data_IF_927812152634
#
_entry.id   IF_927812152634
#
_cell.length_a   1.000
_cell.length_b   1.000
_cell.length_c   1.000
_cell.angle_alpha   90.00
_cell.angle_beta   90.00
_cell.angle_gamma   90.00
#
_symmetry.space_group_name_H-M   'P 1'
#
loop_
_entity.id
_entity.type
_entity.pdbx_description
1 polymer ?
#
# COMPACT_ATOMS: atom_id res chain seq x y z
N UNK A 1 -33.31 5.40 -38.61
CA UNK A 1 -33.25 4.90 -37.80
C UNK A 1 -32.12 3.76 -37.37
N UNK A 2 -30.95 4.79 -36.79
CA UNK A 2 -29.79 3.48 -36.48
C UNK A 2 -30.00 2.58 -35.76
N UNK A 3 -29.75 1.40 -35.95
CA UNK A 3 -29.76 -0.27 -35.45
C UNK A 3 -28.28 0.27 -34.31
N UNK A 4 -28.44 -0.04 -32.85
CA UNK A 4 -27.24 0.25 -32.36
C UNK A 4 -27.35 -1.27 -32.20
N UNK A 5 -26.27 -1.52 -32.45
CA UNK A 5 -25.69 -3.10 -32.61
C UNK A 5 -25.88 -3.47 -30.64
N UNK A 6 -25.57 -4.77 -30.53
CA UNK A 6 -25.60 -5.28 -29.05
C UNK A 6 -24.33 -5.01 -28.40
N UNK A 7 -23.21 -5.67 -29.75
CA UNK A 7 -21.78 -5.34 -29.25
C UNK A 7 -21.29 -4.13 -29.01
N UNK A 8 -21.83 -3.14 -29.61
CA UNK A 8 -21.35 -1.57 -29.26
C UNK A 8 -21.92 -0.65 -28.01
N UNK A 9 -23.44 -1.56 -27.68
CA UNK A 9 -24.04 -1.45 -26.38
C UNK A 9 -23.09 -1.93 -24.89
N UNK A 10 -22.43 -3.38 -25.55
CA UNK A 10 -21.49 -3.91 -24.11
C UNK A 10 -20.26 -3.13 -24.31
N UNK A 11 -19.57 -3.13 -24.91
CA UNK A 11 -18.51 -2.15 -25.64
C UNK A 11 -18.34 -1.00 -24.56
N UNK A 12 -19.91 0.15 -24.82
CA UNK A 12 -19.83 1.31 -24.14
C UNK A 12 -19.77 0.81 -22.63
N UNK A 13 -20.98 -0.50 -21.97
CA UNK A 13 -21.25 -0.59 -20.61
C UNK A 13 -20.13 -0.90 -20.04
N UNK A 14 -18.98 -1.88 -20.47
CA UNK A 14 -17.78 -2.32 -20.30
C UNK A 14 -16.98 -1.10 -20.12
N UNK A 15 -16.65 -0.05 -20.96
CA UNK A 15 -16.00 1.19 -20.95
C UNK A 15 -16.64 2.23 -20.14
N UNK A 16 -17.80 2.13 -18.94
CA UNK A 16 -18.26 3.07 -18.39
C UNK A 16 -18.18 2.28 -17.13
N UNK A 17 -17.86 1.18 -17.16
CA UNK A 17 -18.09 0.20 -16.33
C UNK A 17 -16.59 0.10 -15.25
N UNK A 18 -16.31 0.48 -16.38
CA UNK A 18 -14.51 1.39 -15.56
C UNK A 18 -13.87 -0.31 -15.00
N UNK A 19 -13.90 -1.57 -15.65
CA UNK A 19 -13.46 -2.58 -15.69
C UNK A 19 -11.72 -2.69 -15.59
N UNK A 20 -11.66 -1.56 -14.35
CA UNK A 20 -9.90 -1.49 -13.94
C UNK A 20 -9.97 -3.46 -13.67
N UNK A 21 -9.32 -4.10 -14.08
CA UNK A 21 -8.47 -5.04 -13.48
C UNK A 21 -8.06 -4.70 -11.94
N UNK A 22 -9.36 -5.48 -11.12
CA UNK A 22 -8.76 -4.71 -9.23
C UNK A 22 -6.99 -5.80 -9.63
N UNK A 23 -6.17 -4.68 -9.03
CA UNK A 23 -5.04 -5.29 -8.75
C UNK A 23 -4.77 -6.26 -7.66
N UNK A 24 -4.23 -7.52 -8.01
CA UNK A 24 -4.31 -8.71 -7.34
C UNK A 24 -3.51 -8.64 -6.10
N UNK A 25 -3.65 -8.89 -4.85
CA UNK A 25 -2.42 -9.09 -3.71
C UNK A 25 -2.20 -10.32 -3.37
N UNK A 26 -1.40 -10.96 -3.17
CA UNK A 26 -1.39 -12.33 -2.39
C UNK A 26 -0.57 -12.44 -1.53
N UNK A 27 0.06 -11.47 -1.00
CA UNK A 27 0.08 -11.24 1.14
C UNK A 27 -1.13 -10.81 1.44
N UNK A 28 -1.39 -9.50 1.19
CA UNK A 28 -2.84 -8.94 1.98
C UNK A 28 -4.07 -9.07 1.64
N UNK A 29 -4.70 -9.85 2.07
CA UNK A 29 -6.86 -9.21 2.09
C UNK A 29 -6.79 -7.67 2.20
N UNK A 30 -7.53 -7.92 0.77
CA UNK A 30 -8.88 -6.26 0.91
C UNK A 30 -9.06 -5.87 1.85
N UNK A 31 -9.30 -6.19 3.09
CA UNK A 31 -9.54 -5.21 4.42
C UNK A 31 -7.66 -4.40 5.13
N UNK A 32 -6.71 -5.36 4.76
CA UNK A 32 -5.38 -5.08 4.78
C UNK A 32 -4.86 -3.83 3.97
N UNK A 33 -4.92 -4.33 2.94
CA UNK A 33 -4.92 -3.53 1.85
C UNK A 33 -4.86 -1.77 2.06
N UNK A 34 -6.77 -2.10 2.22
CA UNK A 34 -7.49 -0.96 2.76
C UNK A 34 -6.52 -0.06 4.18
N UNK A 35 -6.28 -0.75 5.08
CA UNK A 35 -5.75 -0.36 6.29
C UNK A 35 -4.38 0.34 5.60
N UNK A 36 -3.62 -0.34 5.92
CA UNK A 36 -2.31 -0.13 5.24
C UNK A 36 -1.95 1.30 4.19
N UNK A 37 -3.18 1.37 3.07
CA UNK A 37 -3.09 2.20 1.83
C UNK A 37 -3.70 3.57 3.29
N UNK A 38 -4.49 3.42 4.35
CA UNK A 38 -5.02 4.55 4.88
C UNK A 38 -4.18 4.77 5.57
N UNK A 39 -3.06 4.20 6.11
CA UNK A 39 -1.85 4.63 6.84
C UNK A 39 -1.11 5.08 6.29
N UNK A 40 -0.31 4.69 4.99
CA UNK A 40 0.52 5.23 4.07
C UNK A 40 0.43 6.46 3.41
N UNK A 41 -1.26 7.03 3.36
CA UNK A 41 -1.63 8.48 2.93
C UNK A 41 -1.35 9.57 4.03
N UNK A 42 -1.30 9.04 5.41
CA UNK A 42 -0.59 10.22 6.44
C UNK A 42 0.68 9.99 6.51
N UNK A 43 0.86 9.05 6.50
CA UNK A 43 2.68 8.87 6.81
C UNK A 43 3.42 9.34 5.79
N UNK A 44 3.20 9.42 4.98
CA UNK A 44 3.85 9.34 3.10
C UNK A 44 3.49 10.85 3.11
N UNK A 45 4.61 11.79 2.42
CA UNK A 45 4.60 13.60 2.13
C UNK A 45 3.52 13.30 0.87
N UNK A 46 2.44 12.47 0.23
CA UNK A 46 2.24 12.04 -0.79
C UNK A 46 0.76 13.42 -1.53
N UNK A 47 1.03 14.42 -0.26
CA UNK A 47 0.33 15.68 -0.24
C UNK A 47 1.09 16.75 -0.98
N UNK A 48 2.42 16.54 -1.22
CA UNK A 48 3.40 17.50 -1.19
C UNK A 48 3.54 17.67 -2.99
N UNK A 49 3.24 19.02 -3.76
CA UNK A 49 3.25 18.99 -5.00
C UNK A 49 4.00 17.92 -5.93
N UNK A 50 5.28 17.94 -5.31
CA UNK A 50 6.37 17.47 -6.48
C UNK A 50 6.71 15.87 -5.64
N UNK A 51 5.98 15.48 -4.33
CA UNK A 51 6.18 14.22 -4.35
C UNK A 51 5.39 13.22 -4.93
N UNK A 52 5.55 11.93 -5.15
CA UNK A 52 4.52 11.16 -5.89
C UNK A 52 3.75 10.64 -5.02
N UNK A 53 2.79 10.24 -6.01
CA UNK A 53 1.52 9.73 -5.26
C UNK A 53 1.63 7.99 -4.84
N UNK A 54 0.71 7.08 -3.75
CA UNK A 54 1.29 5.81 -3.58
C UNK A 54 1.27 5.05 -4.89
N UNK A 55 -0.01 5.41 -5.69
CA UNK A 55 -0.38 4.86 -7.05
C UNK A 55 1.32 4.81 -8.05
N UNK A 56 2.26 6.06 -8.22
CA UNK A 56 3.47 6.46 -8.88
C UNK A 56 4.73 5.47 -8.32
N UNK A 57 4.33 5.71 -7.05
CA UNK A 57 5.79 5.07 -5.93
C UNK A 57 5.43 3.63 -6.36
N UNK A 58 4.03 2.56 -6.58
CA UNK A 58 3.84 1.72 -6.51
C UNK A 58 3.95 0.78 -4.86
N UNK A 59 3.39 1.43 -4.07
CA UNK A 59 3.48 0.95 -2.79
C UNK A 59 2.67 0.01 -1.60
N UNK A 60 1.72 -0.42 -2.22
CA UNK A 60 0.87 -1.68 -1.91
C UNK A 60 1.59 -2.40 -2.72
N UNK A 61 1.93 -2.90 -4.60
CA UNK A 61 2.54 -3.52 -5.04
C UNK A 61 3.61 -3.72 -4.30
N UNK A 62 4.30 -3.21 -4.36
CA UNK A 62 5.88 -3.39 -3.80
C UNK A 62 5.68 -4.17 -2.39
N UNK A 63 4.93 -4.05 -1.29
CA UNK A 63 4.78 -4.07 -0.05
C UNK A 63 4.02 -5.69 0.16
N UNK A 64 3.53 -5.79 -1.08
CA UNK A 64 2.81 -7.40 -0.82
C UNK A 64 4.13 -8.15 -1.53
N UNK A 65 4.44 -7.66 -2.76
CA UNK A 65 5.50 -8.30 -3.44
C UNK A 65 6.57 -8.71 -1.91
N UNK A 66 7.25 -7.81 -1.31
CA UNK A 66 8.63 -7.72 -0.59
C UNK A 66 7.81 -8.80 0.63
N UNK A 67 6.61 -8.20 1.08
CA UNK A 67 6.24 -9.61 1.99
C UNK A 67 5.49 -11.04 2.00
N UNK A 68 5.62 -11.25 0.48
CA UNK A 68 4.77 -12.12 0.22
C UNK A 68 6.33 -13.38 0.28
N UNK A 69 7.37 -12.57 0.34
CA UNK A 69 8.79 -13.92 0.20
C UNK A 69 9.64 -13.43 1.41
N UNK A 70 8.86 -13.27 2.29
CA UNK A 70 10.05 -13.37 4.28
C UNK A 70 9.06 -14.72 4.50
N UNK A 71 9.53 -14.99 5.98
CA UNK A 71 9.33 -16.19 6.21
C UNK A 71 7.56 -16.02 6.82
N UNK A 72 7.19 -17.06 7.41
CA UNK A 72 5.71 -17.59 7.95
C UNK A 72 5.64 -16.72 9.28
N UNK A 73 6.23 -16.88 9.95
CA UNK A 73 6.52 -15.39 10.89
C UNK A 73 6.62 -14.48 11.16
N UNK A 74 7.14 -13.98 10.08
CA UNK A 74 7.25 -12.61 9.33
C UNK A 74 6.33 -12.04 8.84
N UNK A 75 5.26 -12.61 8.28
CA UNK A 75 3.92 -12.67 8.09
C UNK A 75 3.09 -12.54 8.63
N UNK A 76 2.64 -13.33 9.70
CA UNK A 76 1.90 -13.21 10.74
C UNK A 76 2.12 -12.40 11.77
N UNK A 77 3.53 -12.21 11.87
CA UNK A 77 3.98 -10.42 12.75
C UNK A 77 2.83 -9.20 12.07
N UNK A 78 2.69 -9.02 10.45
CA UNK A 78 2.60 -8.28 9.50
C UNK A 78 1.40 -7.82 9.78
N UNK A 79 0.76 -9.47 9.41
CA UNK A 79 -0.84 -9.16 9.46
C UNK A 79 -1.17 -8.67 11.11
N UNK A 80 -1.08 -9.48 12.12
CA UNK A 80 -1.25 -8.86 13.45
C UNK A 80 -0.70 -7.53 13.57
N UNK A 81 0.17 -7.00 13.30
CA UNK A 81 0.68 -5.37 13.18
C UNK A 81 -0.54 -5.15 12.47
N UNK A 82 -1.12 -5.07 11.24
CA UNK A 82 -1.89 -4.28 10.38
C UNK A 82 -3.52 -4.64 11.29
N UNK A 83 -4.05 -5.46 11.68
CA UNK A 83 -5.00 -5.91 12.51
C UNK A 83 -5.17 -4.91 13.89
N UNK A 84 -3.82 -5.09 14.23
CA UNK A 84 -3.85 -4.00 15.68
C UNK A 84 -3.86 -2.74 15.33
N UNK A 85 -3.59 -2.20 14.23
CA UNK A 85 -3.78 -0.72 13.89
C UNK A 85 -4.92 -0.70 13.52
N UNK A 86 -5.67 -1.21 12.77
CA UNK A 86 -6.57 -1.28 12.42
C UNK A 86 -7.97 -1.13 13.52
N UNK A 87 -7.56 -1.95 14.17
CA UNK A 87 -8.13 -1.30 15.76
C UNK A 87 -8.39 -0.53 16.74
N UNK A 88 -6.98 -0.18 16.75
CA UNK A 88 -6.20 1.11 17.36
C UNK A 88 -7.36 2.00 17.83
N UNK A 89 -7.75 3.00 17.12
CA UNK A 89 -8.51 4.12 17.30
C UNK A 89 -9.62 4.06 18.77
N UNK A 90 -10.37 2.67 18.70
CA UNK A 90 -11.43 2.31 19.70
C UNK A 90 -10.87 2.20 20.64
N UNK A 91 -9.72 2.24 21.10
CA UNK A 91 -8.67 2.35 22.30
C UNK A 91 -8.32 4.10 22.44
N UNK A 92 -8.16 4.32 21.89
CA UNK A 92 -8.19 5.94 21.89
C UNK A 92 -9.24 7.05 21.45
N UNK A 93 -10.35 6.04 22.24
CA UNK A 93 -12.11 7.20 21.86
C UNK A 93 -11.99 7.08 20.58
N UNK A 94 -12.27 6.89 19.52
CA UNK A 94 -13.04 6.72 18.12
C UNK A 94 -13.73 5.32 18.38
N UNK A 95 -14.84 5.72 17.55
CA UNK A 95 -15.60 4.55 17.54
C UNK A 95 -15.53 4.11 15.82
N UNK A 96 -14.36 4.20 15.44
CA UNK A 96 -14.47 3.77 14.04
C UNK A 96 -13.01 2.90 13.85
N UNK A 97 -13.25 2.05 12.91
CA UNK A 97 -11.69 1.21 12.64
C UNK A 97 -10.98 2.58 11.80
N UNK A 98 -9.40 2.19 12.04
CA UNK A 98 -8.46 3.45 11.07
C UNK A 98 -8.50 3.44 10.03
N UNK A 99 -9.01 2.27 9.15
CA UNK A 99 -9.54 2.79 7.54
C UNK A 99 -10.21 3.72 7.35
N UNK A 100 -11.66 3.78 8.22
CA UNK A 100 -12.79 3.92 7.61
C UNK A 100 -12.39 5.63 9.08
N UNK A 101 -11.48 6.04 9.52
CA UNK A 101 -11.13 7.07 9.63
C UNK A 101 -11.17 8.53 8.71
N UNK A 102 -11.55 9.60 9.06
CA UNK A 102 -10.97 10.65 8.34
C UNK A 102 -9.84 11.15 8.39
N UNK A 103 -8.89 11.40 7.22
CA UNK A 103 -7.33 11.79 7.33
C UNK A 103 -6.75 12.71 8.02
N UNK A 104 -8.03 13.56 8.79
CA UNK A 104 -7.40 14.57 9.51
C UNK A 104 -7.38 13.56 10.97
N UNK A 105 -8.32 12.77 11.49
CA UNK A 105 -8.37 11.91 12.79
C UNK A 105 -7.37 10.89 12.78
N UNK A 106 -7.09 10.24 11.86
CA UNK A 106 -6.28 9.58 11.07
C UNK A 106 -4.69 10.01 11.71
N UNK A 107 -4.08 11.34 11.20
CA UNK A 107 -3.07 12.03 11.35
C UNK A 107 -3.04 12.57 13.21
N UNK A 108 -4.27 12.80 13.44
CA UNK A 108 -4.49 13.14 14.77
C UNK A 108 -4.07 12.45 15.82
N UNK A 109 -4.74 10.94 15.72
CA UNK A 109 -4.23 9.63 16.30
C UNK A 109 -3.10 9.25 15.74
N UNK A 110 -2.38 9.34 14.84
CA UNK A 110 -0.93 9.44 14.57
C UNK A 110 0.31 10.09 15.84
N UNK A 111 -0.24 11.36 15.85
CA UNK A 111 0.78 12.23 16.67
C UNK A 111 -0.06 11.81 18.44
N UNK A 112 -0.89 11.47 18.75
CA UNK A 112 -1.13 11.14 19.64
C UNK A 112 -0.48 10.08 20.24
N UNK A 113 -0.41 8.80 19.60
CA UNK A 113 0.73 8.22 19.60
C UNK A 113 2.12 8.27 19.26
N UNK A 114 2.66 9.10 19.04
CA UNK A 114 3.95 9.34 19.10
C UNK A 114 4.53 9.55 20.35
N UNK A 115 3.80 9.93 21.35
CA UNK A 115 4.21 9.95 23.20
C UNK A 115 3.50 8.59 23.89
N UNK A 116 3.23 7.97 23.03
CA UNK A 116 2.85 5.90 23.73
C UNK A 116 3.67 5.59 24.81
N UNK A 117 3.37 5.52 25.72
CA UNK A 117 3.77 4.43 26.77
C UNK A 117 3.67 3.12 26.33
N UNK A 118 3.09 2.28 25.65
CA UNK A 118 2.37 0.97 25.09
C UNK A 118 3.92 0.79 24.20
N UNK A 119 4.77 -0.31 24.70
CA UNK A 119 5.63 -0.89 23.58
C UNK A 119 4.81 -1.68 22.83
N UNK A 120 3.77 -1.89 22.76
CA UNK A 120 3.25 -2.75 21.60
C UNK A 120 2.85 -2.02 20.68
N UNK A 121 2.18 -0.33 20.85
CA UNK A 121 1.69 0.12 20.20
C UNK A 121 2.91 1.04 19.08
N UNK A 122 4.43 1.06 20.17
CA UNK A 122 5.49 1.69 19.31
C UNK A 122 5.95 1.10 18.52
N UNK A 123 6.04 -0.77 18.85
CA UNK A 123 6.34 -1.62 17.70
C UNK A 123 5.02 -1.48 16.93
N UNK A 124 4.24 -1.68 16.39
CA UNK A 124 3.51 -1.95 15.74
C UNK A 124 3.22 -0.59 14.62
N UNK A 125 3.49 0.50 14.70
CA UNK A 125 3.39 2.15 14.38
C UNK A 125 4.76 2.35 13.90
N UNK A 126 5.48 2.25 14.61
CA UNK A 126 7.21 2.38 14.23
C UNK A 126 7.44 1.23 12.77
N UNK A 127 7.48 -0.09 13.13
CA UNK A 127 7.64 -1.27 11.95
C UNK A 127 6.59 -0.56 10.65
N UNK A 128 5.53 -0.22 10.88
CA UNK A 128 4.37 -0.05 9.99
C UNK A 128 5.12 0.73 9.29
N UNK A 129 5.50 2.08 9.62
CA UNK A 129 5.90 3.29 9.44
C UNK A 129 6.97 2.68 8.44
N UNK A 130 8.16 2.27 8.96
CA UNK A 130 9.09 1.69 8.67
C UNK A 130 9.26 1.53 6.99
N UNK A 131 8.21 0.34 6.86
CA UNK A 131 8.36 -0.61 5.74
C UNK A 131 7.63 0.55 5.00
N UNK A 132 6.18 1.02 5.31
CA UNK A 132 5.96 2.12 4.44
C UNK A 132 6.99 3.16 3.43
N UNK A 133 7.66 3.86 4.04
CA UNK A 133 9.20 4.73 4.05
C UNK A 133 9.90 3.67 3.08
N UNK A 134 10.00 2.43 3.81
CA UNK A 134 11.54 1.63 2.84
C UNK A 134 10.84 1.92 1.54
N UNK A 135 9.81 1.39 1.09
CA UNK A 135 9.53 1.32 -0.14
C UNK A 135 9.01 2.00 -0.85
N UNK A 136 8.30 3.55 -0.55
CA UNK A 136 8.20 4.41 -0.92
C UNK A 136 9.33 5.16 -1.61
N UNK A 137 10.42 6.08 -0.38
CA UNK A 137 11.80 6.29 -0.45
C UNK A 137 12.64 5.32 -1.84
N UNK A 138 12.69 4.17 -1.42
CA UNK A 138 13.21 3.47 -2.28
C UNK A 138 12.98 3.39 -3.80
N UNK A 139 11.84 4.27 -4.04
CA UNK A 139 11.46 4.16 -5.63
C UNK A 139 11.93 5.28 -6.00
N UNK A 140 12.35 5.09 -7.78
CA UNK A 140 13.19 6.16 -8.10
C UNK A 140 12.29 7.38 -8.50
N UNK A 141 10.86 7.36 -8.29
CA UNK A 141 9.66 8.36 -8.29
C UNK A 141 9.96 9.27 -7.29
N UNK A 142 10.49 9.29 -6.27
CA UNK A 142 10.93 9.73 -4.71
C UNK A 142 12.11 10.93 -4.76
N UNK A 143 13.34 9.70 -5.81
CA UNK A 143 14.35 10.72 -5.50
C UNK A 143 14.74 12.10 -5.64
N UNK A 144 14.36 12.43 -6.86
CA UNK A 144 14.87 13.95 -6.93
C UNK A 144 14.44 15.03 -6.48
N UNK A 145 12.59 14.92 -5.85
CA UNK A 145 12.25 15.47 -5.11
C UNK A 145 12.92 15.48 -3.34
N UNK A 146 13.60 14.98 -3.28
CA UNK A 146 14.33 14.75 -2.06
C UNK A 146 15.97 14.73 -2.25
N UNK A 147 16.59 15.38 -3.46
CA UNK A 147 17.57 15.54 -4.17
C UNK A 147 18.57 14.40 -3.86
N UNK A 148 18.15 13.49 -3.70
CA UNK A 148 18.76 12.17 -3.51
C UNK A 148 19.02 11.97 -5.28
N UNK A 149 20.67 11.93 -5.76
CA UNK A 149 20.89 11.21 -6.82
C UNK A 149 20.76 10.35 -7.23
N UNK A 150 20.31 9.02 -6.16
CA UNK A 150 20.08 7.59 -6.50
C UNK A 150 21.45 6.73 -5.70
N UNK A 151 21.36 5.57 -6.19
CA UNK A 151 22.55 5.10 -5.61
C UNK A 151 23.89 5.33 -6.14
N UNK A 152 24.71 5.20 -5.62
CA UNK A 152 25.91 4.98 -6.67
C UNK A 152 25.97 3.75 -7.92
N UNK A 153 26.80 4.17 -8.90
CA UNK A 153 26.95 3.51 -9.86
C UNK A 153 25.08 3.46 -10.34
N UNK A 154 24.25 3.19 -10.09
CA UNK A 154 22.91 3.78 -9.96
C UNK A 154 22.84 1.76 -10.85
N UNK A 155 22.26 0.60 -10.11
CA UNK A 155 22.67 -0.40 -10.36
C UNK A 155 20.95 -0.58 -11.21
N UNK A 156 20.62 -0.80 -12.34
CA UNK A 156 19.72 -0.94 -12.94
C UNK A 156 18.28 -2.23 -11.99
N UNK A 157 17.41 -1.46 -11.56
CA UNK A 157 16.38 -2.58 -11.16
C UNK A 157 16.35 -3.78 -11.66
N UNK A 158 16.77 -4.79 -11.17
CA UNK A 158 16.68 -5.95 -11.56
C UNK A 158 15.68 -6.81 -10.93
N UNK A 159 14.50 -7.03 -11.61
CA UNK A 159 13.61 -7.99 -10.67
C UNK A 159 13.78 -9.69 -10.26
N UNK A 160 13.95 -9.68 -9.20
CA UNK A 160 14.33 -10.90 -8.42
C UNK A 160 13.33 -12.43 -9.35
N UNK A 161 14.24 -13.35 -9.26
CA UNK A 161 13.18 -14.70 -9.52
C UNK A 161 11.83 -14.52 -8.75
N UNK A 162 12.03 -13.96 -7.55
CA UNK A 162 10.78 -14.06 -6.78
C UNK A 162 9.95 -13.13 -7.19
N UNK A 163 9.82 -11.62 -7.48
CA UNK A 163 9.42 -10.82 -7.76
C UNK A 163 8.44 -11.43 -10.14
N UNK A 164 9.64 -12.29 -10.39
CA UNK A 164 8.92 -12.60 -11.60
C UNK A 164 8.07 -13.62 -11.60
N UNK A 165 8.18 -14.55 -10.66
CA UNK A 165 7.42 -15.61 -10.14
C UNK A 165 5.66 -15.12 -9.88
N UNK A 166 5.85 -13.64 -8.87
CA UNK A 166 4.50 -13.11 -8.32
C UNK A 166 3.84 -12.80 -9.65
N UNK A 167 4.52 -12.13 -10.44
CA UNK A 167 4.05 -11.93 -12.20
C UNK A 167 3.74 -12.52 -12.50
N UNK A 168 4.02 -13.83 -12.65
CA UNK A 168 3.79 -15.01 -13.26
C UNK A 168 2.55 -15.88 -12.47
N UNK A 169 2.46 -15.25 -11.38
CA UNK A 169 0.80 -15.91 -10.51
C UNK A 169 -0.11 -15.18 -11.07
N UNK A 170 0.53 -13.46 -11.17
CA UNK A 170 -0.80 -12.58 -11.32
C UNK A 170 -1.41 -12.76 -12.78
N UNK A 171 -0.70 -13.31 -13.52
CA UNK A 171 -0.75 -13.25 -14.65
C UNK A 171 -1.46 -14.81 -15.45
N UNK A 172 -1.89 -15.42 -14.47
CA UNK A 172 -2.47 -16.67 -14.44
C UNK A 172 -1.50 -17.83 -15.48
N UNK A 173 0.09 -17.09 -15.35
CA UNK A 173 0.53 -18.06 -16.07
C UNK A 173 1.24 -19.14 -14.73
N UNK A 174 0.70 -20.30 -14.60
CA UNK A 174 1.67 -21.52 -14.08
C UNK A 174 2.08 -22.14 -15.30
N UNK A 175 3.43 -22.25 -14.70
CA UNK A 175 4.21 -23.22 -14.86
C UNK A 175 3.55 -24.42 -16.11
#
# INVERSE_FOLDING_TARGET
MYSFSRKSFLALLLFCAGIKSKIRYFYFSDSEVKTVTAFAEVVLPIAEPEMPNLEKADVMRRLDEELYFVSEEIQEDFHSAVMVLEYLPLFYGNFSLFSNLSKEKRETLLIELADTDSDIVRAVVGNLKLLVCLVYYGHKSSWAPISYPGPFANPPEKWSEARIHYQNLLKGREL
#
